data_IF_062460096644
#
_entry.id   IF_062460096644
#
_cell.length_a   1.000
_cell.length_b   1.000
_cell.length_c   1.000
_cell.angle_alpha   90.00
_cell.angle_beta   90.00
_cell.angle_gamma   90.00
#
_symmetry.space_group_name_H-M   'P 1'
#
loop_
_entity.id
_entity.type
_entity.pdbx_description
1 polymer ?
#
# COMPACT_ATOMS: atom_id res chain seq x y z
N UNK A 1 -26.25 -28.44 -11.11
CA UNK A 1 -24.89 -29.52 -11.21
C UNK A 1 -26.06 -30.87 -11.56
N UNK A 2 -26.94 -31.50 -11.03
CA UNK A 2 -27.85 -31.93 -10.96
C UNK A 2 -28.87 -32.30 -12.42
N UNK A 3 -29.33 -30.89 -12.56
CA UNK A 3 -29.66 -30.68 -13.69
C UNK A 3 -28.72 -30.38 -14.82
N UNK A 4 -27.95 -30.22 -14.92
CA UNK A 4 -26.70 -30.25 -16.15
C UNK A 4 -26.51 -31.58 -16.70
N UNK A 5 -26.23 -32.59 -15.55
CA UNK A 5 -26.09 -33.93 -15.82
C UNK A 5 -27.45 -34.59 -16.39
N UNK A 6 -28.73 -34.44 -15.82
CA UNK A 6 -29.59 -34.54 -16.85
C UNK A 6 -29.65 -34.39 -17.93
N UNK A 7 -29.75 -32.81 -17.85
CA UNK A 7 -29.79 -32.10 -19.32
C UNK A 7 -28.63 -33.04 -20.60
N UNK A 8 -27.29 -33.18 -19.88
CA UNK A 8 -26.50 -33.64 -20.39
C UNK A 8 -26.16 -35.39 -21.15
N UNK A 9 -26.99 -35.83 -19.84
CA UNK A 9 -27.34 -37.48 -20.25
C UNK A 9 -25.98 -38.32 -19.47
N UNK A 10 -25.40 -37.33 -18.76
CA UNK A 10 -24.05 -38.37 -17.97
C UNK A 10 -24.56 -37.92 -16.05
N UNK A 11 -23.21 -38.67 -15.78
CA UNK A 11 -23.26 -38.96 -14.44
C UNK A 11 -23.21 -37.52 -13.62
N UNK A 12 -23.64 -37.09 -12.57
CA UNK A 12 -23.17 -36.16 -11.88
C UNK A 12 -21.33 -35.77 -11.65
N UNK A 13 -20.39 -36.88 -11.60
CA UNK A 13 -19.08 -37.16 -11.34
C UNK A 13 -18.23 -36.70 -12.96
N UNK A 14 -19.09 -37.09 -13.94
CA UNK A 14 -18.49 -36.40 -15.47
C UNK A 14 -19.06 -35.02 -15.51
N UNK A 15 -19.96 -34.30 -15.38
CA UNK A 15 -20.05 -32.63 -15.08
C UNK A 15 -19.08 -32.68 -14.42
N UNK A 16 -19.06 -32.86 -13.14
CA UNK A 16 -17.80 -32.17 -11.92
C UNK A 16 -16.62 -32.28 -12.30
N UNK A 17 -16.21 -33.48 -12.92
CA UNK A 17 -14.90 -33.46 -14.28
C UNK A 17 -14.73 -32.78 -15.25
N UNK A 18 -15.64 -32.19 -16.04
CA UNK A 18 -15.73 -31.40 -16.87
C UNK A 18 -15.77 -30.06 -16.73
N UNK A 19 -16.59 -29.76 -15.53
CA UNK A 19 -16.88 -28.53 -15.08
C UNK A 19 -15.06 -28.05 -13.81
N UNK A 20 -14.66 -28.95 -13.58
CA UNK A 20 -12.88 -28.74 -13.28
C UNK A 20 -11.55 -28.97 -14.29
N UNK A 21 -11.63 -29.30 -15.38
CA UNK A 21 -11.05 -29.65 -15.61
C UNK A 21 -10.13 -30.97 -15.85
N UNK A 22 -10.47 -31.53 -15.63
CA UNK A 22 -9.91 -32.95 -14.80
C UNK A 22 -10.02 -33.76 -15.99
N UNK A 23 -8.63 -34.47 -16.34
CA UNK A 23 -8.91 -35.75 -17.48
C UNK A 23 -9.39 -36.68 -17.21
N UNK A 24 -9.40 -37.50 -18.22
CA UNK A 24 -10.42 -38.77 -18.29
C UNK A 24 -11.83 -38.51 -18.61
N UNK A 25 -12.37 -37.08 -19.20
CA UNK A 25 -13.60 -37.58 -19.99
C UNK A 25 -13.46 -37.38 -21.66
N UNK A 26 -14.34 -37.99 -22.21
CA UNK A 26 -14.20 -38.47 -23.48
C UNK A 26 -14.53 -36.78 -24.48
N UNK A 27 -14.25 -36.18 -25.73
CA UNK A 27 -14.26 -34.72 -26.06
C UNK A 27 -15.48 -34.53 -26.22
N UNK A 28 -15.86 -36.07 -26.40
CA UNK A 28 -17.46 -35.57 -27.45
C UNK A 28 -18.44 -35.63 -26.24
N UNK A 29 -18.36 -35.69 -24.92
CA UNK A 29 -18.95 -35.80 -23.85
C UNK A 29 -18.92 -34.36 -22.99
N UNK A 30 -18.05 -34.26 -23.20
CA UNK A 30 -17.54 -33.11 -22.50
C UNK A 30 -17.99 -31.48 -23.29
N UNK A 31 -17.68 -31.83 -24.68
CA UNK A 31 -18.82 -30.92 -25.45
C UNK A 31 -20.42 -30.29 -24.72
N UNK A 32 -20.97 -31.93 -25.11
CA UNK A 32 -22.02 -32.15 -24.65
C UNK A 32 -22.63 -31.35 -23.06
N UNK A 33 -21.79 -31.53 -22.34
CA UNK A 33 -21.91 -30.80 -21.13
C UNK A 33 -21.47 -29.04 -20.84
N UNK A 34 -20.52 -29.39 -21.39
CA UNK A 34 -20.75 -27.32 -21.77
C UNK A 34 -21.66 -26.72 -22.58
N UNK A 35 -22.23 -27.43 -23.46
CA UNK A 35 -23.80 -27.30 -24.07
C UNK A 35 -24.43 -27.18 -23.25
N UNK A 36 -24.82 -28.10 -22.35
CA UNK A 36 -25.86 -28.05 -21.23
C UNK A 36 -25.52 -26.75 -19.91
N UNK A 37 -24.17 -26.51 -19.75
CA UNK A 37 -24.03 -25.72 -18.64
C UNK A 37 -24.24 -24.12 -19.46
N UNK A 38 -24.24 -24.10 -20.33
CA UNK A 38 -24.47 -22.49 -21.18
C UNK A 38 -25.91 -22.51 -21.88
N UNK A 39 -26.86 -23.96 -21.98
CA UNK A 39 -28.37 -23.31 -22.05
C UNK A 39 -28.70 -23.45 -20.99
N UNK A 40 -28.52 -23.81 -19.89
CA UNK A 40 -29.11 -23.57 -18.25
C UNK A 40 -28.44 -22.76 -17.49
N UNK A 41 -27.55 -21.67 -18.14
CA UNK A 41 -26.76 -20.65 -17.64
C UNK A 41 -26.22 -21.29 -16.07
N UNK A 42 -25.46 -22.38 -16.26
CA UNK A 42 -25.35 -22.91 -14.51
C UNK A 42 -24.00 -22.19 -14.47
N UNK A 43 -23.90 -20.97 -13.39
CA UNK A 43 -22.97 -21.01 -12.62
C UNK A 43 -22.32 -22.17 -11.60
N UNK A 44 -21.40 -22.53 -11.82
CA UNK A 44 -20.41 -22.66 -10.36
C UNK A 44 -20.36 -22.26 -9.41
N UNK A 45 -21.11 -23.56 -8.28
CA UNK A 45 -21.07 -23.08 -6.36
C UNK A 45 -20.12 -22.57 -6.35
N UNK A 46 -19.12 -21.68 -6.26
CA UNK A 46 -17.75 -21.66 -5.44
C UNK A 46 -18.07 -22.02 -3.93
N UNK A 47 -18.84 -22.19 -3.52
CA UNK A 47 -18.89 -22.47 -1.98
C UNK A 47 -18.68 -23.83 -2.12
N UNK A 48 -19.34 -24.48 -2.61
CA UNK A 48 -18.86 -26.03 -2.86
C UNK A 48 -17.50 -26.26 -3.48
N UNK A 49 -16.67 -25.42 -3.90
CA UNK A 49 -15.24 -25.41 -4.23
C UNK A 49 -14.71 -25.42 -2.63
N UNK A 50 -14.78 -24.13 -1.93
CA UNK A 50 -14.71 -23.76 -0.85
C UNK A 50 -14.67 -25.03 0.34
N UNK A 51 -15.54 -25.78 0.25
CA UNK A 51 -15.91 -26.95 0.83
C UNK A 51 -15.04 -28.15 0.58
N UNK A 52 -14.54 -28.23 -0.46
CA UNK A 52 -13.85 -29.20 -1.03
C UNK A 52 -12.09 -29.26 -0.92
N UNK A 53 -11.65 -28.05 -0.92
CA UNK A 53 -10.26 -27.23 -1.03
C UNK A 53 -10.21 -26.53 0.11
N UNK A 54 -10.87 -26.40 1.26
CA UNK A 54 -10.63 -25.53 2.46
C UNK A 54 -10.38 -24.64 2.41
N UNK A 55 -10.02 -23.75 1.12
CA UNK A 55 -10.12 -22.20 0.52
C UNK A 55 -10.84 -21.20 -0.29
N UNK A 56 -10.88 -20.40 -0.03
CA UNK A 56 -12.13 -19.56 -0.29
C UNK A 56 -11.37 -18.91 -2.12
N UNK A 57 -10.28 -19.35 -2.39
CA UNK A 57 -9.38 -18.28 -3.32
C UNK A 57 -9.68 -16.79 -3.38
N UNK A 58 -9.79 -16.42 -2.18
CA UNK A 58 -10.03 -14.57 -2.36
C UNK A 58 -8.96 -14.03 -0.47
N UNK A 59 -8.21 -13.07 -1.50
CA UNK A 59 -7.23 -12.52 -0.35
C UNK A 59 -8.06 -11.05 -0.07
N UNK A 60 -7.92 -10.55 1.07
CA UNK A 60 -8.17 -9.14 1.40
C UNK A 60 -6.75 -7.92 1.10
N UNK A 61 -7.35 -6.98 0.98
CA UNK A 61 -6.46 -5.93 0.81
C UNK A 61 -7.28 -4.74 1.70
N UNK A 62 -6.26 -4.19 3.05
CA UNK A 62 -6.98 -2.60 3.42
C UNK A 62 -5.68 -2.05 3.76
N UNK A 63 -6.03 -0.73 2.38
CA UNK A 63 -5.32 0.50 2.29
C UNK A 63 -5.49 1.71 2.77
N UNK A 64 -5.36 3.18 2.98
CA UNK A 64 -5.56 4.26 3.26
C UNK A 64 -6.55 4.69 2.09
N UNK A 65 -6.19 4.77 0.99
CA UNK A 65 -7.62 5.95 0.18
C UNK A 65 -6.93 4.98 -1.07
N UNK A 66 -7.64 4.32 -1.64
CA UNK A 66 -7.63 3.79 -3.30
C UNK A 66 -7.33 5.06 -4.25
N UNK A 67 -7.63 6.34 -4.19
CA UNK A 67 -7.51 7.64 -4.67
C UNK A 67 -6.16 7.88 -4.54
N UNK A 68 -5.44 7.44 -3.68
CA UNK A 68 -4.12 7.92 -3.59
C UNK A 68 -2.75 7.19 -4.96
N UNK A 69 -1.86 7.39 -6.21
CA UNK A 69 -1.41 6.66 -6.36
C UNK A 69 -0.36 5.87 -6.30
N UNK A 70 0.28 6.11 -4.21
CA UNK A 70 1.17 5.24 -4.09
C UNK A 70 -0.07 3.89 -3.77
N UNK A 71 -1.35 4.01 -3.24
CA UNK A 71 -2.02 3.06 -2.79
C UNK A 71 -2.08 2.43 -4.51
N UNK A 72 -2.96 2.71 -5.22
CA UNK A 72 -3.16 3.01 -6.37
C UNK A 72 -2.58 1.60 -7.26
N UNK A 73 -1.01 1.87 -7.05
CA UNK A 73 0.27 0.70 -7.28
C UNK A 73 0.59 -0.07 -6.86
N UNK A 74 0.30 0.06 -5.30
CA UNK A 74 0.88 -0.96 -4.88
C UNK A 74 -0.65 -2.12 -4.63
N UNK A 75 -1.79 -1.82 -4.92
CA UNK A 75 -3.20 -2.45 -5.04
C UNK A 75 -2.99 -3.27 -6.21
N UNK A 76 -2.55 -2.55 -7.07
CA UNK A 76 -2.51 -3.38 -8.91
C UNK A 76 -1.29 -4.36 -8.45
N UNK A 77 -0.34 -4.39 -7.82
CA UNK A 77 0.80 -5.32 -7.57
C UNK A 77 0.32 -6.72 -7.37
N UNK A 78 -0.55 -6.03 -6.04
CA UNK A 78 -1.13 -7.43 -5.22
C UNK A 78 -2.61 -8.23 -6.31
N UNK A 79 -3.00 -7.50 -6.76
CA UNK A 79 -4.23 -8.25 -7.42
C UNK A 79 -3.56 -8.89 -8.61
N UNK A 80 -2.52 -8.40 -9.38
CA UNK A 80 -1.23 -9.26 -10.60
C UNK A 80 -1.05 -10.46 -9.73
N UNK A 81 -0.33 -10.25 -8.56
CA UNK A 81 -0.12 -11.87 -8.05
C UNK A 81 -1.24 -12.62 -7.80
N UNK A 82 -2.57 -11.99 -7.21
CA UNK A 82 -3.73 -12.81 -6.79
C UNK A 82 -4.52 -13.27 -7.86
N UNK A 83 -4.31 -12.77 -9.35
CA UNK A 83 -4.30 -13.75 -10.91
C UNK A 83 -3.43 -14.81 -10.94
N UNK A 84 -2.52 -13.92 -10.81
CA UNK A 84 -1.53 -15.49 -10.88
C UNK A 84 -1.72 -16.76 -10.27
N UNK A 85 -2.36 -16.21 -8.92
CA UNK A 85 -3.07 -17.48 -8.31
C UNK A 85 -4.24 -18.23 -8.45
N UNK A 86 -5.31 -17.98 -9.43
CA UNK A 86 -6.75 -17.81 -9.64
C UNK A 86 -7.15 -17.45 -7.57
N UNK A 87 -6.38 -16.47 -7.52
CA UNK A 87 -7.30 -15.69 -6.68
C UNK A 87 -8.28 -14.15 -6.45
N UNK A 88 -9.49 -13.86 -6.23
CA UNK A 88 -10.24 -12.61 -6.24
C UNK A 88 -9.62 -11.98 -5.27
N UNK A 89 -9.47 -10.42 -5.07
CA UNK A 89 -8.88 -9.56 -4.45
C UNK A 89 -9.89 -8.77 -4.22
N UNK A 90 -10.25 -8.56 -2.58
CA UNK A 90 -11.24 -8.14 -2.01
C UNK A 90 -10.55 -6.57 -1.34
N UNK A 91 -10.91 -5.56 -2.10
CA UNK A 91 -10.17 -4.20 -0.99
C UNK A 91 -10.69 -2.85 -0.84
N UNK A 92 -10.75 -2.46 0.21
CA UNK A 92 -10.95 -1.61 1.13
C UNK A 92 -10.44 -0.56 1.53
N UNK A 93 -10.87 0.76 1.25
CA UNK A 93 -9.83 1.93 2.17
C UNK A 93 -11.11 2.26 3.08
N UNK A 94 -9.29 2.55 4.09
CA UNK A 94 -9.88 2.66 6.06
C UNK A 94 -10.04 4.19 6.29
N UNK A 95 -9.68 5.48 5.29
CA UNK A 95 -9.35 6.76 5.40
C UNK A 95 -8.65 7.07 6.32
N UNK A 96 -7.50 6.44 6.83
CA UNK A 96 -6.66 6.47 8.28
C UNK A 96 -7.10 6.01 9.05
N UNK A 97 -8.49 5.76 9.76
CA UNK A 97 -9.40 6.00 10.78
C UNK A 97 -9.34 4.21 11.28
N UNK A 98 -8.85 4.39 12.38
CA UNK A 98 -8.52 2.36 12.63
C UNK A 98 -9.68 2.00 13.60
N UNK A 99 -11.00 2.74 13.88
CA UNK A 99 -11.91 1.86 13.54
C UNK A 99 -12.74 1.05 12.09
N UNK A 100 -12.77 1.96 11.24
CA UNK A 100 -13.39 1.42 9.84
C UNK A 100 -12.05 0.60 9.35
N UNK A 101 -11.06 0.81 9.79
CA UNK A 101 -9.75 -0.34 9.48
C UNK A 101 -10.09 -2.06 10.05
N UNK A 102 -10.08 -1.92 11.64
CA UNK A 102 -10.86 -2.96 12.61
C UNK A 102 -11.98 -3.61 11.55
N UNK A 103 -12.91 -2.27 10.94
CA UNK A 103 -14.48 -3.03 10.80
C UNK A 103 -14.15 -3.98 9.19
N UNK A 104 -13.46 -3.34 8.25
CA UNK A 104 -12.92 -3.89 7.15
C UNK A 104 -11.85 -5.26 7.02
N UNK A 105 -11.06 -5.17 8.32
CA UNK A 105 -10.59 -6.61 8.50
C UNK A 105 -11.24 -7.90 8.86
N UNK A 106 -11.50 -7.53 9.59
CA UNK A 106 -13.72 -8.38 10.85
C UNK A 106 -14.61 -8.93 9.33
N UNK A 107 -14.71 -7.70 8.76
CA UNK A 107 -15.69 -7.93 7.31
C UNK A 107 -14.88 -9.35 6.83
N UNK A 108 -13.72 -9.26 6.49
CA UNK A 108 -13.13 -9.91 5.12
C UNK A 108 -12.92 -10.98 6.00
N UNK A 109 -12.55 -11.35 7.14
CA UNK A 109 -12.15 -12.43 8.09
C UNK A 109 -13.41 -13.30 8.56
N UNK A 110 -15.05 -12.49 8.75
CA UNK A 110 -15.75 -12.90 8.49
C UNK A 110 -16.74 -13.94 7.19
N UNK A 111 -15.75 -12.54 6.08
CA UNK A 111 -15.78 -13.88 4.98
C UNK A 111 -15.19 -15.12 4.46
N UNK A 112 -13.93 -15.50 5.22
CA UNK A 112 -13.35 -15.95 4.76
C UNK A 112 -12.34 -16.08 3.93
N UNK A 113 -11.95 -14.77 3.63
CA UNK A 113 -10.65 -14.22 2.79
C UNK A 113 -9.28 -15.25 3.95
N UNK A 114 -9.07 -16.18 2.25
CA UNK A 114 -7.63 -17.11 2.79
C UNK A 114 -6.20 -16.08 3.66
N UNK A 115 -6.76 -14.97 3.29
CA UNK A 115 -5.60 -13.72 4.08
C UNK A 115 -5.38 -12.25 3.48
N UNK A 116 -4.98 -11.76 4.62
CA UNK A 116 -5.26 -10.55 3.96
C UNK A 116 -3.60 -9.65 4.05
N UNK A 117 -3.67 -8.57 3.22
CA UNK A 117 -2.36 -7.33 3.60
C UNK A 117 -3.24 -6.38 4.04
N UNK A 118 -2.15 -5.75 4.89
CA UNK A 118 -3.51 -4.38 5.72
C UNK A 118 -2.17 -3.37 5.59
N UNK A 119 -2.64 -2.59 5.46
CA UNK A 119 -1.37 -0.97 5.34
C UNK A 119 -1.96 -0.30 6.95
N UNK A 120 -1.61 -0.42 7.89
CA UNK A 120 -2.30 0.46 9.26
C UNK A 120 -2.98 1.61 9.05
N UNK A 121 -3.75 1.72 9.48
CA UNK A 121 -4.60 3.05 9.96
C UNK A 121 -4.12 3.44 11.72
N UNK A 122 -3.85 2.17 12.36
CA UNK A 122 -3.72 2.11 13.79
C UNK A 122 -2.30 2.11 14.16
N UNK A 123 -2.00 2.46 15.72
CA UNK A 123 -0.74 1.63 16.52
C UNK A 123 -1.02 -0.01 17.56
N UNK A 124 -1.85 0.05 16.90
CA UNK A 124 -2.34 -1.72 17.60
C UNK A 124 -3.03 -2.69 16.54
N UNK A 125 -2.76 -3.71 16.59
CA UNK A 125 -3.86 -4.31 15.41
C UNK A 125 -3.67 -6.22 16.66
N UNK A 126 -3.43 -5.88 17.97
CA UNK A 126 -3.98 -7.25 18.89
C UNK A 126 -4.76 -8.12 18.70
N UNK A 127 -6.21 -7.39 17.74
CA UNK A 127 -7.71 -7.55 17.39
C UNK A 127 -7.33 -8.98 16.30
N UNK A 128 -5.93 -9.06 15.86
CA UNK A 128 -6.00 -9.85 14.98
C UNK A 128 -5.56 -11.07 15.29
N UNK A 129 -5.24 -11.72 16.89
CA UNK A 129 -5.03 -12.63 17.39
C UNK A 129 -5.58 -13.76 16.91
N UNK A 130 -6.89 -13.54 17.72
CA UNK A 130 -8.01 -14.99 17.24
C UNK A 130 -8.21 -15.37 16.10
N UNK A 131 -7.73 -14.37 15.05
CA UNK A 131 -7.88 -14.44 13.51
C UNK A 131 -6.87 -15.28 12.89
N UNK A 132 -5.46 -14.60 13.52
CA UNK A 132 -4.00 -15.63 12.82
C UNK A 132 -4.33 -16.99 14.11
N UNK A 133 -4.71 -17.14 14.93
CA UNK A 133 -5.16 -18.65 15.64
C UNK A 133 -5.99 -19.12 14.86
N UNK A 134 -7.06 -19.01 14.09
CA UNK A 134 -7.81 -19.33 13.55
C UNK A 134 -7.25 -19.95 12.35
N UNK A 135 -5.94 -19.48 11.91
CA UNK A 135 -5.47 -19.73 10.66
C UNK A 135 -5.18 -18.82 9.14
N UNK A 136 -5.91 -17.59 9.78
CA UNK A 136 -5.86 -16.39 8.34
C UNK A 136 -4.35 -15.63 8.43
N UNK A 137 -4.02 -15.81 6.95
CA UNK A 137 -2.51 -15.22 6.96
C UNK A 137 -2.44 -13.72 6.87
N UNK A 138 -1.36 -13.20 7.63
CA UNK A 138 -1.91 -11.21 7.47
C UNK A 138 -0.54 -11.53 7.41
N UNK A 139 -0.44 -10.23 6.34
CA UNK A 139 1.36 -9.68 5.96
C UNK A 139 0.99 -8.21 5.92
N UNK A 140 1.71 -7.02 6.80
CA UNK A 140 1.70 -5.57 7.04
C UNK A 140 2.52 -5.34 5.45
N UNK A 141 1.73 -4.00 5.28
CA UNK A 141 2.68 -3.07 4.15
C UNK A 141 2.80 -1.77 4.36
N UNK A 142 3.77 -0.68 4.25
CA UNK A 142 4.03 0.34 4.48
C UNK A 142 4.14 0.66 5.88
N UNK A 143 3.98 -0.18 7.19
CA UNK A 143 3.26 0.34 8.45
C UNK A 143 3.69 -1.23 8.77
N UNK A 144 4.03 -0.95 9.94
CA UNK A 144 4.18 -1.94 11.23
C UNK A 144 2.91 -2.05 11.88
N UNK A 145 2.81 -3.44 12.31
CA UNK A 145 1.61 -3.56 13.11
C UNK A 145 1.19 -3.11 14.27
N UNK A 146 2.38 -2.14 15.12
CA UNK A 146 2.06 -1.62 16.35
C UNK A 146 2.74 -2.87 17.02
N UNK A 147 2.99 -2.92 18.45
CA UNK A 147 3.27 -3.34 19.77
C UNK A 147 2.53 -4.11 20.16
N UNK A 148 2.47 -5.59 20.09
CA UNK A 148 2.21 -6.52 20.53
C UNK A 148 1.67 -7.09 19.68
N UNK A 149 1.82 -7.22 18.23
CA UNK A 149 1.81 -8.47 17.29
C UNK A 149 3.11 -8.26 16.25
N UNK A 150 3.37 -9.57 16.40
CA UNK A 150 4.87 -9.60 15.72
C UNK A 150 4.12 -10.20 14.17
N UNK A 151 4.63 -9.83 13.15
CA UNK A 151 3.79 -10.48 11.81
C UNK A 151 4.51 -10.03 10.85
N UNK A 152 4.53 -10.63 9.41
CA UNK A 152 5.48 -10.08 8.29
C UNK A 152 5.28 -8.87 7.73
N UNK A 153 5.96 -8.46 7.75
CA UNK A 153 5.97 -6.70 7.55
C UNK A 153 7.08 -6.51 6.30
N UNK A 154 6.47 -5.64 5.32
CA UNK A 154 6.98 -4.97 4.10
C UNK A 154 7.23 -3.51 4.29
N UNK A 155 8.04 -2.82 4.54
CA UNK A 155 8.57 -1.17 4.93
C UNK A 155 9.24 -0.75 3.65
N UNK A 156 9.63 0.88 3.89
CA UNK A 156 9.95 1.53 2.84
C UNK A 156 11.33 2.04 3.68
N UNK A 157 12.16 2.04 3.34
CA UNK A 157 13.46 2.59 4.32
C UNK A 157 13.34 4.10 4.34
N UNK A 158 12.02 4.88 5.22
CA UNK A 158 11.51 5.92 5.07
C UNK A 158 12.38 7.20 6.05
N UNK A 159 13.15 6.89 7.02
CA UNK A 159 14.16 7.67 7.68
C UNK A 159 15.18 7.32 7.02
N UNK A 160 15.84 6.28 6.33
CA UNK A 160 17.09 6.76 5.40
C UNK A 160 16.46 7.64 4.12
N UNK A 161 15.60 7.88 3.80
CA UNK A 161 15.10 8.29 2.29
C UNK A 161 15.37 9.77 2.60
N UNK A 162 14.24 10.33 3.84
CA UNK A 162 14.40 11.56 4.41
C UNK A 162 15.85 11.74 4.84
N UNK A 163 16.37 11.23 5.42
CA UNK A 163 17.92 11.78 5.62
C UNK A 163 18.46 11.63 4.42
N UNK A 164 18.67 11.28 3.25
CA UNK A 164 18.93 11.46 2.13
C UNK A 164 18.25 12.82 1.24
N UNK A 165 16.79 13.07 1.27
CA UNK A 165 16.46 14.06 0.89
C UNK A 165 17.35 15.79 1.59
N UNK A 166 17.92 15.54 3.01
CA UNK A 166 18.00 16.12 3.49
C UNK A 166 19.27 17.20 3.42
N UNK A 167 20.26 15.51 3.39
CA UNK A 167 21.80 15.90 2.92
C UNK A 167 21.78 16.42 1.40
N UNK A 168 20.93 16.17 0.66
CA UNK A 168 20.99 16.22 -0.92
C UNK A 168 20.53 18.15 -0.49
N UNK A 169 19.76 18.47 0.17
CA UNK A 169 19.93 20.02 0.54
C UNK A 169 20.76 20.88 0.88
N UNK A 170 21.13 20.02 2.22
CA UNK A 170 22.92 20.85 2.33
C UNK A 170 23.74 20.25 1.93
N UNK A 171 23.46 19.81 0.55
CA UNK A 171 24.85 19.70 -0.11
C UNK A 171 24.96 21.00 -1.37
N UNK A 172 23.57 21.27 -1.08
CA UNK A 172 23.67 22.36 -2.23
C UNK A 172 23.67 24.15 -1.13
N UNK A 173 24.02 24.15 -0.19
CA UNK A 173 24.12 25.20 0.36
C UNK A 173 23.56 25.94 1.35
N UNK A 174 22.29 24.75 1.37
CA UNK A 174 21.15 25.19 2.32
C UNK A 174 21.60 24.49 3.99
N UNK A 175 21.27 26.07 4.79
CA UNK A 175 21.33 25.62 6.16
C UNK A 175 19.75 25.89 6.73
N UNK A 176 19.22 26.14 6.21
CA UNK A 176 17.60 26.06 6.76
C UNK A 176 16.58 25.34 5.82
N UNK A 177 16.34 24.16 6.51
CA UNK A 177 15.37 23.48 5.40
C UNK A 177 14.07 23.35 6.54
N UNK A 178 12.98 23.47 6.12
CA UNK A 178 11.51 23.45 6.43
C UNK A 178 11.11 21.77 6.23
N UNK A 179 10.14 21.31 7.08
CA UNK A 179 9.51 20.27 7.30
C UNK A 179 8.10 20.32 7.38
N UNK A 180 7.34 19.85 5.73
CA UNK A 180 5.84 19.93 6.05
C UNK A 180 5.45 17.88 5.68
N UNK A 181 4.68 17.70 6.69
CA UNK A 181 4.75 16.09 6.63
C UNK A 181 3.10 15.46 7.27
N UNK A 182 2.79 14.89 7.09
CA UNK A 182 1.38 13.95 7.47
C UNK A 182 1.31 14.26 9.07
N UNK A 183 0.19 14.28 9.85
CA UNK A 183 0.00 14.06 11.44
C UNK A 183 0.95 13.12 11.87
N UNK A 184 2.02 13.39 12.67
CA UNK A 184 2.95 12.70 13.47
C UNK A 184 2.13 11.37 13.94
N UNK A 185 0.90 11.05 14.12
CA UNK A 185 0.89 9.17 14.27
C UNK A 185 0.93 8.58 13.48
N UNK A 186 0.96 8.96 12.19
CA UNK A 186 1.37 8.40 10.92
C UNK A 186 2.91 7.96 11.25
N UNK A 187 3.03 6.44 11.15
CA UNK A 187 4.34 5.58 10.84
C UNK A 187 5.10 6.22 10.17
N UNK A 188 4.76 6.39 8.96
CA UNK A 188 5.50 7.10 8.07
C UNK A 188 5.99 8.46 8.30
N UNK A 189 4.95 9.41 8.34
CA UNK A 189 5.25 10.43 8.87
C UNK A 189 6.45 10.64 9.74
N UNK A 190 6.51 10.26 10.54
CA UNK A 190 7.28 10.17 12.09
C UNK A 190 8.27 9.59 11.76
N UNK A 191 8.33 8.61 10.99
CA UNK A 191 10.02 7.89 10.50
C UNK A 191 10.49 9.34 9.51
N UNK A 192 10.29 9.71 8.52
CA UNK A 192 10.61 10.41 7.87
C UNK A 192 10.58 12.13 8.44
N UNK A 193 10.02 12.78 9.49
CA UNK A 193 10.60 13.35 10.50
C UNK A 193 11.48 12.98 11.36
N UNK A 194 11.63 11.88 12.01
CA UNK A 194 13.29 11.14 12.28
C UNK A 194 14.28 11.32 11.70
N UNK A 195 14.17 11.01 10.25
CA UNK A 195 15.18 11.05 8.97
C UNK A 195 15.60 12.54 9.09
N UNK A 196 14.65 13.49 8.95
CA UNK A 196 14.76 15.14 8.86
C UNK A 196 15.58 15.32 10.01
N UNK A 197 15.20 14.89 11.09
CA UNK A 197 15.92 16.01 11.90
C UNK A 197 17.40 15.45 12.41
N UNK A 198 17.14 13.84 11.99
CA UNK A 198 18.41 12.97 12.34
C UNK A 198 19.70 13.84 11.46
N UNK A 199 19.02 13.86 10.69
CA UNK A 199 20.23 14.99 8.99
C UNK A 199 20.45 16.13 9.29
N UNK A 200 19.77 16.75 10.09
CA UNK A 200 20.07 18.30 10.48
C UNK A 200 20.79 18.84 11.66
N UNK A 201 20.99 17.54 12.72
CA UNK A 201 21.47 17.58 13.69
C UNK A 201 21.11 18.98 14.27
N UNK A 202 22.61 19.67 15.25
CA UNK A 202 22.42 20.95 15.28
C UNK A 202 21.26 22.48 14.84
N UNK A 203 21.46 21.80 13.49
CA UNK A 203 20.53 22.74 12.46
C UNK A 203 19.36 22.51 12.76
N UNK A 204 18.89 21.48 13.72
CA UNK A 204 17.31 21.67 13.47
C UNK A 204 16.23 22.50 14.47
N UNK A 205 15.41 23.37 13.77
CA UNK A 205 14.90 24.02 14.17
C UNK A 205 13.22 23.55 14.09
N UNK A 206 12.68 23.61 15.75
CA UNK A 206 10.97 22.92 15.61
C UNK A 206 9.88 24.30 15.02
N UNK A 207 9.90 25.43 14.53
CA UNK A 207 9.50 26.60 14.44
C UNK A 207 9.60 26.07 12.82
N UNK A 208 10.87 25.22 11.81
CA UNK A 208 10.41 24.92 10.81
C UNK A 208 9.67 23.23 10.55
N UNK A 209 9.16 23.48 11.57
CA UNK A 209 8.06 21.96 11.02
C UNK A 209 6.79 22.04 11.26
N UNK A 210 6.16 21.39 10.28
CA UNK A 210 4.55 21.49 10.28
C UNK A 210 4.25 20.00 9.96
N UNK A 211 3.81 19.47 10.73
CA UNK A 211 2.94 18.30 11.30
C UNK A 211 1.49 18.23 10.88
N UNK A 212 0.77 17.82 9.72
CA UNK A 212 -0.87 17.95 9.93
C UNK A 212 -1.60 17.25 8.54
N UNK A 213 -2.77 16.79 8.93
CA UNK A 213 -3.34 16.26 7.25
C UNK A 213 -3.26 17.20 6.21
N UNK A 214 -2.31 16.82 5.09
CA UNK A 214 -2.46 18.33 3.88
C UNK A 214 -3.95 18.65 3.54
N UNK A 215 -3.81 19.96 4.19
CA UNK A 215 -4.96 20.66 3.74
C UNK A 215 -4.18 22.12 2.94
N UNK A 216 -4.82 22.81 1.69
CA UNK A 216 -4.24 23.97 1.30
C UNK A 216 -3.34 25.49 1.99
N UNK A 217 -5.25 26.04 2.63
CA UNK A 217 -5.16 26.89 3.36
C UNK A 217 -4.50 26.42 4.88
N UNK A 218 -4.11 24.97 4.99
CA UNK A 218 -3.09 25.45 6.74
C UNK A 218 -1.63 25.19 6.51
N UNK A 219 -1.31 24.42 5.11
CA UNK A 219 -0.05 24.17 4.40
C UNK A 219 0.66 26.15 4.10
N UNK A 220 -0.75 26.91 3.38
CA UNK A 220 -0.42 28.31 2.92
C UNK A 220 0.25 28.91 4.06
N UNK A 221 -0.48 29.04 5.37
CA UNK A 221 -0.53 29.17 6.93
C UNK A 221 1.20 28.79 7.56
N UNK A 222 1.39 27.68 7.51
CA UNK A 222 2.02 27.55 7.36
C UNK A 222 3.30 27.69 7.43
N UNK A 223 3.59 27.92 5.60
CA UNK A 223 4.64 28.57 5.02
C UNK A 223 4.97 29.63 5.12
N UNK A 224 3.87 30.36 5.09
CA UNK A 224 3.73 31.78 5.99
C UNK A 224 4.33 32.26 7.12
N UNK A 225 3.70 31.57 7.96
CA UNK A 225 4.64 31.53 9.57
C UNK A 225 6.12 31.41 9.31
N UNK A 226 6.46 30.31 8.24
CA UNK A 226 8.04 29.52 8.39
C UNK A 226 8.86 31.09 7.90
N UNK A 227 8.28 31.52 6.96
CA UNK A 227 8.36 32.79 6.24
C UNK A 227 8.73 33.86 6.42
N UNK A 228 7.85 34.11 7.59
CA UNK A 228 8.25 35.38 8.01
C UNK A 228 9.27 35.55 9.44
N UNK A 229 9.75 34.21 10.00
CA UNK A 229 11.26 34.38 10.63
C UNK A 229 12.14 35.30 9.85
N UNK A 230 13.00 35.72 10.97
CA UNK A 230 14.41 36.66 10.70
C UNK A 230 15.31 35.63 10.11
N UNK A 231 14.87 34.47 10.53
CA UNK A 231 16.11 33.58 9.21
C UNK A 231 15.24 32.59 8.86
N UNK A 232 14.41 32.86 7.61
CA UNK A 232 13.29 32.20 6.57
C UNK A 232 14.31 31.13 5.93
N UNK A 233 13.28 29.78 6.03
CA UNK A 233 14.00 28.75 5.24
C UNK A 233 14.10 28.52 3.92
N UNK A 234 15.43 28.54 3.53
CA UNK A 234 15.76 28.42 1.98
C UNK A 234 15.13 27.23 1.05
N UNK A 235 14.93 26.21 1.79
CA UNK A 235 14.65 25.00 1.24
C UNK A 235 13.59 24.37 2.27
N UNK A 236 12.33 23.44 1.49
CA UNK A 236 11.58 22.31 2.15
C UNK A 236 11.86 21.19 1.43
N UNK A 237 11.44 20.36 2.83
CA UNK A 237 11.17 18.70 2.31
C UNK A 237 9.89 18.51 2.88
N UNK A 238 9.18 17.73 1.88
CA UNK A 238 7.38 17.33 1.57
C UNK A 238 7.80 16.13 2.19
N UNK A 239 6.99 15.66 3.49
CA UNK A 239 6.92 14.55 3.75
C UNK A 239 6.12 13.23 2.99
N UNK A 240 5.35 13.52 1.99
CA UNK A 240 4.43 12.78 0.77
C UNK A 240 4.25 13.21 -0.09
N UNK A 241 3.70 12.39 -1.10
CA UNK A 241 3.32 12.90 -2.83
C UNK A 241 2.26 13.98 -2.23
N UNK A 242 1.16 14.13 -1.44
CA UNK A 242 0.21 14.74 -1.17
C UNK A 242 0.61 16.10 -0.36
N UNK A 243 1.00 16.02 0.85
CA UNK A 243 2.42 17.16 1.17
C UNK A 243 2.57 17.95 -0.26
N UNK A 244 3.24 17.17 -0.82
CA UNK A 244 4.33 17.78 -1.76
C UNK A 244 3.40 19.19 -3.35
N UNK A 245 2.34 18.05 -3.41
CA UNK A 245 1.40 18.91 -4.05
C UNK A 245 0.89 19.84 -3.69
N UNK A 246 0.29 19.91 -2.21
CA UNK A 246 -0.43 20.75 -1.89
C UNK A 246 0.50 22.09 -1.18
N UNK A 247 2.06 21.30 -1.41
CA UNK A 247 2.97 23.16 -0.76
C UNK A 247 3.33 23.23 -2.27
N UNK A 248 3.47 22.81 -3.72
CA UNK A 248 3.18 23.29 -4.76
C UNK A 248 2.35 24.82 -5.17
N UNK A 249 1.07 24.11 -4.42
CA UNK A 249 -0.06 25.19 -4.89
C UNK A 249 -0.02 26.56 -3.44
N UNK A 250 0.30 25.97 -2.67
CA UNK A 250 0.56 27.11 -1.55
C UNK A 250 1.58 27.53 -1.31
N UNK A 251 3.28 27.45 -2.09
CA UNK A 251 4.10 28.43 -2.51
C UNK A 251 3.88 29.56 -3.99
N UNK A 252 2.72 28.69 -4.28
CA UNK A 252 1.93 29.85 -5.78
C UNK A 252 3.31 30.77 -6.57
N UNK A 253 4.73 30.01 -6.93
CA UNK A 253 5.43 30.61 -8.12
C UNK A 253 6.61 31.11 -6.81
N UNK A 254 6.77 31.15 -5.37
CA UNK A 254 7.97 31.81 -4.62
C UNK A 254 9.10 30.34 -5.23
N UNK A 255 9.97 31.01 -5.24
CA UNK A 255 11.50 30.27 -5.38
C UNK A 255 11.72 29.77 -4.39
N UNK A 256 11.86 28.51 -3.98
CA UNK A 256 12.51 27.72 -2.84
C UNK A 256 12.79 26.59 -3.36
N UNK A 257 14.19 26.25 -2.77
CA UNK A 257 14.17 24.85 -3.05
C UNK A 257 13.39 23.86 -2.09
N UNK A 258 12.74 22.90 -3.22
CA UNK A 258 12.08 21.68 -2.88
C UNK A 258 12.24 20.23 -2.97
N UNK A 259 12.14 19.46 -2.14
CA UNK A 259 12.62 17.66 -2.20
C UNK A 259 11.57 17.55 -1.59
N UNK A 260 10.49 16.53 -2.39
CA UNK A 260 9.21 16.04 -2.00
C UNK A 260 9.54 14.31 -1.52
N UNK A 261 8.96 13.78 -0.60
CA UNK A 261 9.05 11.83 -0.48
C UNK A 261 7.55 11.61 -0.94
N UNK A 262 8.09 10.59 -1.66
CA UNK A 262 7.31 9.93 -2.91
C UNK A 262 7.51 10.50 -4.18
N UNK A 263 7.48 9.23 -5.56
CA UNK A 263 7.19 10.74 -6.67
C UNK A 263 5.57 10.15 -7.15
N UNK A 264 5.19 11.52 -7.88
CA UNK A 264 3.75 11.89 -8.43
C UNK A 264 3.71 12.04 -9.99
N UNK A 265 2.67 11.68 -10.84
CA UNK A 265 2.26 12.06 -12.05
C UNK A 265 2.95 13.21 -12.42
N UNK A 266 3.70 13.49 -13.18
CA UNK A 266 4.07 15.14 -13.52
C UNK A 266 4.83 15.55 -13.13
N UNK A 267 5.75 15.27 -11.93
CA UNK A 267 6.36 15.68 -11.00
C UNK A 267 8.01 15.87 -12.11
N UNK A 268 8.25 14.94 -12.85
CA UNK A 268 9.21 15.58 -14.28
C UNK A 268 8.67 16.31 -15.48
N UNK A 269 7.45 16.77 -15.67
CA UNK A 269 7.15 18.22 -15.94
C UNK A 269 7.06 19.19 -15.83
N UNK A 270 7.16 19.53 -14.45
CA UNK A 270 7.22 21.22 -13.88
C UNK A 270 7.95 21.74 -14.28
N UNK A 271 8.55 22.85 -14.06
CA UNK A 271 9.57 23.28 -14.31
C UNK A 271 10.23 24.67 -13.24
N UNK A 272 10.98 23.60 -12.14
CA UNK A 272 11.68 22.77 -12.03
C UNK A 272 11.32 21.65 -12.44
N UNK A 273 11.50 20.44 -12.53
CA UNK A 273 11.10 19.42 -12.29
C UNK A 273 11.45 18.98 -10.60
N UNK A 274 10.43 17.80 -10.19
CA UNK A 274 10.14 17.93 -8.62
C UNK A 274 11.09 16.86 -8.50
N UNK A 275 12.55 17.07 -7.71
CA UNK A 275 13.28 16.55 -6.95
C UNK A 275 12.71 15.53 -5.93
N UNK A 276 12.47 14.07 -5.83
CA UNK A 276 11.74 13.40 -4.83
C UNK A 276 12.91 12.24 -4.48
N UNK A 277 12.72 11.81 -3.20
CA UNK A 277 12.59 10.13 -2.84
C UNK A 277 11.84 9.47 -3.65
N UNK A 278 11.53 8.81 -4.48
CA UNK A 278 10.82 7.93 -4.77
C UNK A 278 10.93 6.57 -4.15
N UNK A 279 9.75 6.12 -3.61
CA UNK A 279 9.50 4.38 -3.07
C UNK A 279 8.89 4.00 -4.49
N UNK A 280 8.54 2.24 -4.51
CA UNK A 280 8.26 1.35 -5.06
C UNK A 280 7.27 0.95 -4.58
N UNK A 281 6.07 1.55 -4.96
CA UNK A 281 4.70 1.18 -3.95
C UNK A 281 4.34 -0.34 -4.89
N UNK A 282 4.67 -0.44 -6.56
CA UNK A 282 4.71 -1.51 -6.98
C UNK A 282 5.15 -2.89 -6.54
N UNK A 283 6.60 -2.76 -6.15
CA UNK A 283 7.24 -3.96 -5.41
C UNK A 283 7.04 -4.21 -4.26
N UNK A 284 6.52 -3.00 -3.67
CA UNK A 284 5.81 -3.20 -2.10
C UNK A 284 4.87 -4.54 -2.04
N UNK A 285 4.17 -3.54 -2.86
CA UNK A 285 2.75 -4.77 -3.25
C UNK A 285 3.29 -6.10 -4.11
N UNK A 286 4.09 -6.23 -4.20
CA UNK A 286 4.29 -7.66 -5.56
C UNK A 286 5.14 -8.34 -3.86
N UNK A 287 5.86 -8.08 -2.76
CA UNK A 287 6.76 -8.43 -1.82
C UNK A 287 5.62 -8.74 -0.89
N UNK A 288 4.89 -8.12 -0.19
CA UNK A 288 3.77 -8.08 -0.04
C UNK A 288 3.02 -9.78 0.52
N UNK A 289 2.66 -9.66 -1.63
CA UNK A 289 1.31 -10.68 -2.10
C UNK A 289 2.47 -11.98 -2.01
N UNK A 290 3.78 -11.92 -2.63
CA UNK A 290 4.62 -12.82 -2.34
C UNK A 290 4.67 -13.65 -1.34
N UNK A 291 4.58 -12.65 0.24
CA UNK A 291 4.83 -13.15 1.27
C UNK A 291 3.74 -13.59 1.88
N UNK A 292 2.88 -13.06 1.78
CA UNK A 292 1.11 -13.89 2.08
C UNK A 292 0.98 -15.06 0.97
N UNK A 293 1.07 -15.40 -0.03
CA UNK A 293 0.98 -16.60 -0.95
C UNK A 293 2.04 -17.72 -0.13
N UNK A 294 3.44 -17.46 0.40
CA UNK A 294 3.97 -18.39 0.96
C UNK A 294 4.06 -19.01 2.03
N UNK A 295 2.90 -18.05 2.65
CA UNK A 295 2.57 -18.44 4.37
C UNK A 295 0.98 -18.83 3.73
N UNK A 296 0.34 -18.94 2.72
CA UNK A 296 -0.89 -19.57 2.16
C UNK A 296 -0.28 -21.15 1.93
N UNK A 297 0.73 -21.18 1.39
CA UNK A 297 1.71 -22.49 0.76
C UNK A 297 1.82 -23.51 1.94
N UNK A 298 1.80 -22.81 3.09
CA UNK A 298 2.13 -23.57 3.67
C UNK A 298 4.20 -23.19 4.64
N UNK A 299 4.32 -22.28 4.45
CA UNK A 299 5.29 -21.84 4.76
C UNK A 299 5.22 -21.44 6.62
N UNK A 300 5.73 -22.24 7.31
CA UNK A 300 5.60 -21.66 8.73
C UNK A 300 6.51 -21.01 9.49
N UNK A 301 7.63 -20.35 8.65
CA UNK A 301 8.74 -19.88 9.32
C UNK A 301 8.73 -18.37 9.85
N UNK A 302 9.50 -18.50 10.75
CA UNK A 302 9.04 -16.68 11.90
C UNK A 302 8.98 -15.98 11.01
N UNK A 303 8.32 -14.84 11.32
CA UNK A 303 7.51 -13.35 10.59
C UNK A 303 9.00 -12.54 9.63
N UNK A 304 9.03 -12.00 8.61
CA UNK A 304 9.79 -11.41 8.09
C UNK A 304 9.42 -10.36 7.89
N UNK A 305 10.76 -9.18 8.32
CA UNK A 305 10.77 -8.20 8.11
C UNK A 305 11.50 -7.42 6.91
N UNK A 306 10.72 -6.81 6.04
CA UNK A 306 11.29 -6.81 5.03
C UNK A 306 11.48 -5.01 4.84
N UNK A 307 12.86 -4.77 4.63
CA UNK A 307 12.87 -3.27 4.08
C UNK A 307 13.33 -2.64 2.37
N UNK A 308 12.60 -1.81 2.42
CA UNK A 308 12.94 -1.70 0.59
C UNK A 308 13.76 -0.58 0.77
N UNK A 309 14.60 -0.48 -0.31
CA UNK A 309 15.14 0.70 -0.76
C UNK A 309 14.40 1.89 -1.25
N UNK A 310 14.66 2.88 -1.55
CA UNK A 310 14.26 3.82 -1.84
C UNK A 310 15.29 5.09 -2.44
N UNK A 311 14.74 5.54 -3.32
CA UNK A 311 16.29 6.47 -5.02
C UNK A 311 15.77 8.07 -4.73
N UNK A 312 16.91 8.96 -4.09
CA UNK A 312 16.45 10.30 -4.49
C UNK A 312 16.64 10.62 -6.23
N UNK A 313 15.81 11.40 -6.78
CA UNK A 313 15.40 11.26 -7.97
C UNK A 313 15.90 12.54 -8.31
N UNK A 314 17.27 13.32 -8.40
CA UNK A 314 16.89 14.79 -8.73
C UNK A 314 16.71 15.20 -9.98
N UNK A 315 15.64 16.10 -10.00
CA UNK A 315 14.90 17.03 -11.38
C UNK A 315 14.67 18.53 -11.56
N UNK A 316 15.54 19.15 -10.38
CA UNK A 316 16.11 20.65 -10.84
C UNK A 316 15.32 21.32 -9.35
N UNK A 317 14.05 21.21 -8.74
CA UNK A 317 13.63 21.95 -7.45
C UNK A 317 14.66 21.72 -6.70
N UNK A 318 15.06 20.42 -6.13
CA UNK A 318 16.10 20.52 -4.72
C UNK A 318 17.69 20.41 -5.05
N UNK A 319 17.70 21.22 -6.44
CA UNK A 319 19.06 21.69 -7.08
C UNK A 319 19.27 23.38 -7.25
N UNK A 320 18.18 24.03 -6.67
CA UNK A 320 18.11 25.32 -6.58
C UNK A 320 19.19 26.01 -5.48
N UNK A 321 19.77 27.19 -5.55
CA UNK A 321 20.83 27.22 -4.19
C UNK A 321 20.25 27.79 -3.69
N UNK A 322 20.35 28.86 -2.63
CA UNK A 322 19.64 29.46 -1.64
C UNK A 322 19.71 30.31 -1.79
#
# INVERSE_FOLDING_TARGET
MKDVATAAGVALKTVSRVVNGEPGVHPATAERVRAAIDRLGYRRNESARVLRRGRTATIGLVIEDVADPFYAGLSRAVEDVAIAHDCLLLSGSSGEEPGRERELVETFCARRVDGIVVVPAGADHGYLRPELEAGTKVVFADRPPGAGLDADTVLADNAGGAGRAVRHLLGQGHERVAFVGDAPAIYTAAERHRGYRDALGDRYDPRLVAMRPPAEEAMRADLERMFALDRPPTAIFTGNGRCTVTALRALAGRKVALVGFDDFELADLLRPGVTVVAQDPARMGLVAAELLFRRLCGDEGPPEHIRLPVRLIPRGSGELTP
#
